data_IF_277720294631
#
_entry.id   IF_277720294631
#
_cell.length_a   1.000
_cell.length_b   1.000
_cell.length_c   1.000
_cell.angle_alpha   90.00
_cell.angle_beta   90.00
_cell.angle_gamma   90.00
#
_symmetry.space_group_name_H-M   'P 1'
#
loop_
_entity.id
_entity.type
_entity.pdbx_description
1 polymer ?
#
# COMPACT_ATOMS: atom_id res chain seq x y z
N UNK A 1 -62.65 9.14 20.77
CA UNK A 1 -61.72 10.09 20.32
C UNK A 1 -59.67 9.95 20.65
N UNK A 2 -59.24 9.35 20.11
CA UNK A 2 -58.16 9.21 21.26
C UNK A 2 -57.25 9.98 20.69
N UNK A 3 -56.54 10.79 21.49
CA UNK A 3 -55.72 11.94 21.24
C UNK A 3 -54.51 11.45 21.29
N UNK A 4 -53.69 11.51 20.13
CA UNK A 4 -52.32 10.85 20.10
C UNK A 4 -51.39 11.67 20.32
N UNK A 5 -50.88 12.01 21.72
CA UNK A 5 -49.80 13.28 21.71
C UNK A 5 -48.77 12.55 21.54
N UNK A 6 -48.40 13.18 20.15
CA UNK A 6 -46.97 12.96 19.59
C UNK A 6 -46.16 13.68 20.92
N UNK A 7 -45.19 12.42 21.03
CA UNK A 7 -43.91 12.68 22.28
C UNK A 7 -42.82 12.74 20.66
N UNK A 8 -42.50 14.60 20.77
CA UNK A 8 -41.30 14.76 20.14
C UNK A 8 -40.12 14.52 20.84
N UNK A 9 -38.45 14.63 20.42
CA UNK A 9 -37.76 14.23 20.95
C UNK A 9 -37.35 15.81 21.65
N UNK A 10 -36.70 15.77 22.39
CA UNK A 10 -36.14 17.52 23.49
C UNK A 10 -34.94 17.72 22.78
N UNK A 11 -34.66 19.08 22.55
CA UNK A 11 -33.52 19.47 22.47
C UNK A 11 -32.17 19.08 22.96
N UNK A 12 -32.31 18.53 24.62
CA UNK A 12 -31.33 18.16 25.49
C UNK A 12 -31.33 16.81 24.88
N UNK A 13 -31.82 15.75 24.39
CA UNK A 13 -31.68 14.48 23.85
C UNK A 13 -31.04 14.45 22.65
N UNK A 14 -31.51 15.04 22.02
CA UNK A 14 -30.42 15.50 20.92
C UNK A 14 -29.07 15.49 20.86
N UNK A 15 -28.84 16.85 21.86
CA UNK A 15 -27.32 16.99 22.49
C UNK A 15 -27.39 16.17 23.29
N UNK A 16 -27.44 15.29 23.96
CA UNK A 16 -26.94 13.95 24.44
C UNK A 16 -26.58 13.09 23.49
N UNK A 17 -27.56 12.83 22.48
CA UNK A 17 -27.11 11.85 21.18
C UNK A 17 -26.10 11.98 20.36
N UNK A 18 -25.64 13.29 20.22
CA UNK A 18 -24.72 13.83 19.07
C UNK A 18 -23.47 13.61 20.26
N UNK A 19 -23.95 14.09 21.72
CA UNK A 19 -22.37 13.57 22.47
C UNK A 19 -21.77 13.05 22.47
N UNK A 20 -22.81 11.65 22.62
CA UNK A 20 -22.84 9.91 22.47
C UNK A 20 -22.15 9.77 21.26
N UNK A 21 -22.26 10.22 20.11
CA UNK A 21 -21.86 9.80 18.68
C UNK A 21 -20.59 10.55 18.61
N UNK A 22 -20.25 11.95 18.93
CA UNK A 22 -18.93 12.18 19.13
C UNK A 22 -17.78 11.55 19.61
N UNK A 23 -18.35 11.02 20.92
CA UNK A 23 -16.75 10.13 21.26
C UNK A 23 -17.10 8.79 20.74
N UNK A 24 -17.74 8.42 20.66
CA UNK A 24 -18.00 6.90 19.63
C UNK A 24 -16.94 6.96 18.05
N UNK A 25 -17.52 8.41 17.67
CA UNK A 25 -16.84 8.10 16.10
C UNK A 25 -15.52 8.40 16.48
N UNK A 26 -14.64 9.14 17.27
CA UNK A 26 -13.62 9.34 17.70
C UNK A 26 -12.82 7.97 17.95
N UNK A 27 -13.19 7.08 18.09
CA UNK A 27 -12.45 5.63 18.71
C UNK A 27 -12.81 4.92 17.45
N UNK A 28 -14.05 5.27 16.84
CA UNK A 28 -14.27 3.72 15.68
C UNK A 28 -13.63 4.55 14.39
N UNK A 29 -13.04 5.57 14.14
CA UNK A 29 -12.78 6.46 12.72
C UNK A 29 -10.89 5.67 12.87
N UNK A 30 -10.37 5.31 13.70
CA UNK A 30 -8.96 5.24 13.76
C UNK A 30 -8.87 3.63 13.35
N UNK A 31 -9.54 2.49 13.96
CA UNK A 31 -9.62 1.44 13.65
C UNK A 31 -10.35 0.83 12.33
N UNK A 32 -10.94 1.98 11.63
CA UNK A 32 -11.14 1.88 9.98
C UNK A 32 -9.93 1.86 9.16
N UNK A 33 -9.38 2.96 9.96
CA UNK A 33 -8.15 3.38 8.91
C UNK A 33 -7.23 2.21 8.70
N UNK A 34 -6.45 1.92 10.02
CA UNK A 34 -5.48 0.55 10.39
C UNK A 34 -5.93 -0.41 9.43
N UNK A 35 -7.09 -0.97 9.02
CA UNK A 35 -7.86 -2.25 8.66
C UNK A 35 -7.76 -1.81 6.96
N UNK A 36 -7.83 -0.71 6.59
CA UNK A 36 -7.41 -0.06 5.35
C UNK A 36 -6.08 -0.38 5.27
N UNK A 37 -5.12 0.07 5.79
CA UNK A 37 -3.86 0.01 5.71
C UNK A 37 -3.71 -1.15 5.17
N UNK A 38 -4.05 -1.76 6.34
CA UNK A 38 -3.27 -3.50 6.16
C UNK A 38 -3.43 -4.20 5.20
N UNK A 39 -5.25 -3.89 4.39
CA UNK A 39 -5.68 -4.54 3.08
C UNK A 39 -4.64 -3.95 1.86
N UNK A 40 -4.13 -2.64 1.75
CA UNK A 40 -3.46 -2.33 0.99
C UNK A 40 -1.71 -1.88 1.21
N UNK A 41 -1.65 -2.49 1.86
CA UNK A 41 -0.49 -3.28 2.56
C UNK A 41 -0.40 -4.71 1.87
N UNK A 42 -1.17 -5.32 2.42
CA UNK A 42 -1.44 -6.89 1.36
C UNK A 42 -1.61 -6.47 -0.02
N UNK A 43 -2.16 -5.93 -0.75
CA UNK A 43 -1.89 -5.03 -1.93
C UNK A 43 -0.46 -5.12 -2.14
N UNK A 44 0.20 -4.21 -1.90
CA UNK A 44 1.34 -4.24 -2.12
C UNK A 44 2.53 -5.13 -2.12
N UNK A 45 2.75 -6.14 -0.87
CA UNK A 45 3.30 -7.51 -0.84
C UNK A 45 3.14 -8.11 -2.26
N UNK A 46 1.46 -8.39 -2.38
CA UNK A 46 1.28 -9.76 -3.47
C UNK A 46 1.91 -8.75 -4.64
N UNK A 47 2.05 -7.45 -4.73
CA UNK A 47 2.58 -7.27 -6.29
C UNK A 47 3.94 -6.89 -6.44
N UNK A 48 4.81 -7.00 -5.01
CA UNK A 48 5.87 -7.48 -4.74
C UNK A 48 6.48 -8.66 -5.48
N UNK A 49 5.31 -9.64 -4.81
CA UNK A 49 5.71 -11.29 -4.91
C UNK A 49 5.66 -11.38 -6.59
N UNK A 50 4.41 -11.15 -6.83
CA UNK A 50 4.17 -11.52 -8.78
C UNK A 50 5.25 -10.42 -9.38
N UNK A 51 5.86 -9.21 -8.83
CA UNK A 51 6.71 -8.61 -9.74
C UNK A 51 8.25 -9.28 -9.63
N UNK A 52 8.25 -10.16 -8.72
CA UNK A 52 9.55 -10.93 -8.26
C UNK A 52 9.80 -12.26 -9.27
N UNK A 53 8.19 -12.94 -9.13
CA UNK A 53 8.52 -13.69 -10.30
C UNK A 53 8.42 -13.64 -11.47
N UNK A 54 8.04 -12.50 -12.14
CA UNK A 54 8.27 -12.19 -13.74
C UNK A 54 9.60 -11.66 -13.63
N UNK A 55 10.60 -10.62 -13.03
CA UNK A 55 12.24 -10.84 -13.16
C UNK A 55 12.85 -12.32 -12.67
N UNK A 56 12.12 -13.38 -11.78
CA UNK A 56 13.20 -14.27 -11.90
C UNK A 56 13.06 -15.55 -13.59
N UNK A 57 11.41 -15.19 -14.01
CA UNK A 57 11.56 -15.30 -15.06
C UNK A 57 12.09 -14.88 -16.77
N UNK A 58 12.71 -13.36 -16.16
CA UNK A 58 12.74 -12.67 -17.25
C UNK A 58 14.09 -12.84 -16.73
N UNK A 59 14.66 -13.05 -16.02
CA UNK A 59 16.44 -13.79 -15.41
C UNK A 59 16.74 -15.05 -16.17
N UNK A 60 15.68 -15.54 -16.27
CA UNK A 60 15.86 -16.81 -17.12
C UNK A 60 16.38 -17.16 -18.69
N UNK A 61 15.81 -15.90 -18.85
CA UNK A 61 15.80 -15.47 -20.37
C UNK A 61 16.84 -14.84 -20.86
N UNK A 62 17.27 -13.65 -19.89
CA UNK A 62 17.94 -12.71 -20.54
C UNK A 62 19.68 -12.82 -19.31
N UNK A 63 19.50 -13.57 -18.47
CA UNK A 63 20.90 -13.55 -17.84
C UNK A 63 20.86 -12.38 -16.66
N UNK A 64 20.06 -12.02 -16.83
CA UNK A 64 20.03 -10.63 -16.37
C UNK A 64 18.27 -10.38 -15.84
N UNK A 65 18.56 -9.57 -14.44
CA UNK A 65 16.92 -8.95 -14.11
C UNK A 65 17.17 -7.18 -14.96
N UNK A 66 16.15 -7.00 -14.91
CA UNK A 66 15.30 -5.74 -15.57
C UNK A 66 15.55 -4.76 -14.34
N UNK A 67 15.81 -3.30 -15.07
CA UNK A 67 15.52 -1.75 -13.85
C UNK A 67 14.04 -1.88 -14.28
N UNK A 68 13.01 -0.96 -13.86
CA UNK A 68 12.00 -0.39 -13.89
C UNK A 68 11.06 0.59 -13.02
N UNK A 69 10.77 1.19 -13.82
CA UNK A 69 9.99 2.67 -13.21
C UNK A 69 8.48 3.00 -13.85
N UNK A 70 7.75 3.72 -13.19
CA UNK A 70 6.81 4.62 -14.32
C UNK A 70 7.42 5.28 -15.38
N UNK A 71 8.34 5.84 -15.14
CA UNK A 71 9.49 7.17 -16.98
C UNK A 71 10.38 5.60 -17.10
N UNK A 72 10.33 4.56 -17.16
CA UNK A 72 10.87 3.25 -17.89
C UNK A 72 10.27 3.70 -19.38
N UNK A 73 11.03 3.75 -20.35
CA UNK A 73 10.86 4.01 -21.63
C UNK A 73 11.47 2.95 -22.83
N UNK A 74 12.10 1.88 -22.50
CA UNK A 74 12.19 0.49 -23.21
C UNK A 74 11.09 -0.59 -23.11
N UNK A 75 11.23 -1.37 -23.99
CA UNK A 75 10.29 -1.88 -24.55
C UNK A 75 10.24 -3.22 -22.98
N UNK A 76 11.46 -3.56 -22.59
CA UNK A 76 11.39 -4.71 -21.76
C UNK A 76 11.23 -4.33 -20.45
N UNK A 77 11.77 -2.76 -19.78
CA UNK A 77 11.31 -2.37 -18.41
C UNK A 77 9.40 -2.23 -18.67
N UNK A 78 9.25 -1.52 -19.89
CA UNK A 78 7.21 -1.62 -19.83
C UNK A 78 6.74 -2.86 -19.58
N UNK A 79 7.09 -3.88 -19.58
CA UNK A 79 6.37 -5.48 -18.92
C UNK A 79 6.41 -5.22 -18.08
N UNK A 80 6.96 -4.60 -16.79
CA UNK A 80 6.95 -4.89 -15.98
C UNK A 80 5.40 -3.95 -15.28
N UNK A 81 4.54 -4.59 -14.54
CA UNK A 81 3.62 -3.42 -13.77
C UNK A 81 3.96 -2.43 -13.02
N UNK A 82 4.67 -1.08 -12.58
CA UNK A 82 4.87 -0.70 -11.81
C UNK A 82 4.33 -0.09 -10.69
N UNK A 83 3.05 -0.64 -10.55
CA UNK A 83 1.56 -0.46 -9.45
C UNK A 83 1.23 -1.28 -9.14
N UNK A 84 0.76 -1.40 -7.82
CA UNK A 84 0.06 -2.51 -6.69
C UNK A 84 -1.33 -2.96 -7.45
N UNK A 85 -2.11 -2.38 -7.63
CA UNK A 85 -3.76 -2.17 -8.23
C UNK A 85 -4.28 -2.16 -9.63
N UNK A 86 -5.17 -2.21 -9.84
CA UNK A 86 -6.00 -2.44 -11.23
C UNK A 86 -5.21 -1.02 -12.28
N UNK A 87 -5.25 0.05 -11.28
CA UNK A 87 -4.74 1.29 -12.23
C UNK A 87 -3.92 2.09 -11.52
N UNK A 88 -2.91 2.65 -11.61
CA UNK A 88 -1.99 3.70 -11.03
C UNK A 88 -2.50 4.52 -10.27
N UNK A 89 -3.77 5.04 -10.72
CA UNK A 89 -4.01 6.67 -9.83
C UNK A 89 -5.11 6.28 -9.12
N UNK A 90 -5.53 4.84 -8.46
CA UNK A 90 -6.05 4.00 -7.43
C UNK A 90 -5.12 2.94 -6.94
N UNK A 91 -3.95 3.18 -7.46
CA UNK A 91 -3.34 2.07 -6.47
C UNK A 91 -2.58 2.58 -5.54
N UNK A 92 -2.70 1.99 -4.20
CA UNK A 92 -1.80 2.47 -3.01
C UNK A 92 -0.10 2.18 -3.21
N UNK A 93 0.34 1.41 -4.45
CA UNK A 93 2.06 1.58 -4.20
C UNK A 93 2.82 1.74 -5.71
N UNK A 94 3.50 3.04 -5.73
CA UNK A 94 4.38 2.77 -7.17
C UNK A 94 5.67 1.67 -6.86
N UNK A 95 6.01 1.11 -7.70
CA UNK A 95 6.81 0.21 -7.46
C UNK A 95 8.24 -0.05 -8.51
N UNK A 96 9.15 0.26 -7.92
CA UNK A 96 10.49 0.19 -8.79
C UNK A 96 11.50 -0.80 -8.28
N UNK A 97 11.88 -1.01 -9.43
CA UNK A 97 13.12 -2.37 -9.86
C UNK A 97 14.78 -2.20 -9.75
N UNK A 98 15.58 -1.64 -9.09
CA UNK A 98 16.66 -1.29 -8.87
C UNK A 98 17.97 -2.32 -8.67
N UNK A 99 19.40 -1.90 -8.89
CA UNK A 99 20.16 -3.13 -8.58
C UNK A 99 20.39 -3.16 -7.04
N UNK A 100 20.82 -4.54 -6.34
CA UNK A 100 20.88 -4.65 -4.51
C UNK A 100 22.01 -3.40 -4.46
N UNK A 101 22.17 -2.99 -2.85
CA UNK A 101 23.02 -2.15 -2.61
C UNK A 101 24.47 -3.20 -2.73
N UNK A 102 25.82 -2.66 -3.64
CA UNK A 102 26.99 -3.35 -3.51
C UNK A 102 26.80 -4.37 -4.53
N UNK A 103 25.56 -4.76 -5.69
CA UNK A 103 26.02 -5.86 -6.60
C UNK A 103 25.35 -4.82 -8.00
N UNK A 104 25.41 -5.82 -9.05
CA UNK A 104 24.87 -5.47 -10.02
C UNK A 104 23.49 -5.67 -10.03
N UNK A 105 22.93 -5.28 -11.46
CA UNK A 105 21.35 -5.66 -11.65
C UNK A 105 21.44 -7.09 -11.96
N UNK A 106 23.01 -7.47 -12.60
CA UNK A 106 22.70 -8.89 -13.39
C UNK A 106 22.52 -9.89 -12.60
N UNK A 107 23.22 -9.89 -11.20
CA UNK A 107 23.37 -10.47 -10.17
C UNK A 107 21.73 -10.25 -8.75
N UNK A 108 21.55 -9.13 -8.89
CA UNK A 108 20.70 -9.05 -7.88
C UNK A 108 19.83 -7.80 -7.94
N UNK A 109 18.01 -7.84 -7.97
CA UNK A 109 17.49 -7.20 -8.32
C UNK A 109 16.47 -6.68 -6.63
N UNK A 110 16.36 -5.47 -6.39
CA UNK A 110 15.87 -4.77 -5.61
C UNK A 110 14.13 -4.06 -6.18
N UNK A 111 13.38 -4.80 -5.47
CA UNK A 111 11.76 -3.89 -6.06
C UNK A 111 11.62 -3.38 -4.44
N UNK A 112 11.55 -2.28 -4.62
CA UNK A 112 10.72 -1.16 -3.99
C UNK A 112 9.07 -0.55 -4.02
N UNK A 113 8.74 -1.17 -3.18
CA UNK A 113 7.00 -0.65 -3.21
C UNK A 113 6.52 0.59 -2.64
N UNK A 114 7.11 2.16 -2.68
CA UNK A 114 6.36 3.69 -2.40
C UNK A 114 5.04 3.94 -2.33
N UNK A 115 4.60 4.12 -1.00
CA UNK A 115 3.45 4.38 -0.80
C UNK A 115 2.68 5.77 -0.96
N UNK A 116 1.76 6.02 -1.78
CA UNK A 116 1.00 7.26 -1.97
C UNK A 116 2.21 8.05 -2.55
N UNK A 117 3.17 8.12 -3.46
CA UNK A 117 3.69 8.77 -4.83
C UNK A 117 2.67 9.85 -5.63
N UNK A 118 3.27 10.94 -6.43
CA UNK A 118 2.19 11.66 -7.24
C UNK A 118 1.97 10.58 -8.05
N UNK A 119 2.71 9.51 -8.82
CA UNK A 119 2.57 8.72 -9.44
C UNK A 119 1.21 8.01 -9.03
N UNK A 120 0.71 7.36 -8.10
CA UNK A 120 -0.22 6.53 -7.50
C UNK A 120 -1.16 7.41 -6.59
N UNK A 121 -2.21 6.93 -5.60
CA UNK A 121 -2.90 7.71 -5.10
C UNK A 121 -2.10 7.72 -4.24
N UNK A 122 -1.90 9.21 -4.10
CA UNK A 122 -0.86 10.41 -3.11
C UNK A 122 -1.66 10.60 -1.74
N UNK A 123 -2.82 10.61 -1.41
CA UNK A 123 -3.77 10.37 -0.48
C UNK A 123 -3.07 8.91 0.63
N UNK A 124 -2.77 7.68 0.31
CA UNK A 124 -2.36 7.47 0.74
C UNK A 124 -1.46 7.20 1.57
N UNK A 125 -1.14 7.02 2.43
CA UNK A 125 -0.22 6.73 3.63
C UNK A 125 0.43 5.34 4.55
N UNK A 126 1.02 4.74 4.68
CA UNK A 126 1.53 3.60 5.50
C UNK A 126 2.50 4.21 6.38
N UNK A 127 1.89 5.32 7.39
CA UNK A 127 3.60 5.58 8.67
C UNK A 127 4.10 4.35 9.48
N UNK A 128 3.30 3.08 9.23
CA UNK A 128 3.81 1.96 10.15
C UNK A 128 5.04 1.24 9.28
N UNK A 129 5.12 1.26 8.20
CA UNK A 129 5.38 0.69 7.26
C UNK A 129 6.80 1.05 6.23
N UNK A 130 6.13 2.64 5.94
CA UNK A 130 6.24 3.14 4.52
C UNK A 130 6.77 2.52 3.74
N UNK A 131 7.77 2.38 2.89
CA UNK A 131 8.37 1.13 1.82
C UNK A 131 8.42 0.32 2.40
N UNK A 132 7.58 -0.84 1.13
CA UNK A 132 8.14 -2.01 1.36
C UNK A 132 9.31 -2.42 0.27
N UNK A 133 10.26 -3.84 0.83
CA UNK A 133 11.41 -3.93 -0.12
C UNK A 133 11.17 -5.59 0.03
N UNK A 134 11.59 -6.46 -1.51
CA UNK A 134 11.99 -7.47 -1.82
C UNK A 134 13.27 -7.70 -2.34
N UNK A 135 14.57 -8.46 -2.59
CA UNK A 135 15.39 -8.39 -2.89
C UNK A 135 15.61 -10.00 -3.71
N UNK A 136 15.60 -10.36 -4.90
CA UNK A 136 15.55 -11.67 -5.38
C UNK A 136 16.28 -12.59 -4.30
N UNK A 137 17.38 -12.45 -3.62
CA UNK A 137 17.48 -13.10 -2.91
C UNK A 137 16.79 -13.49 -1.94
N UNK A 138 15.71 -12.65 -1.65
CA UNK A 138 14.61 -13.13 -0.32
C UNK A 138 14.39 -12.48 0.57
N UNK A 139 15.46 -11.11 0.99
CA UNK A 139 15.19 -10.42 1.76
C UNK A 139 14.31 -9.36 1.81
N UNK A 140 13.11 -9.64 2.94
CA UNK A 140 11.91 -8.59 3.19
C UNK A 140 12.12 -7.54 3.98
N UNK A 141 12.18 -6.46 4.08
CA UNK A 141 12.48 -5.40 4.74
C UNK A 141 11.70 -4.09 4.85
N UNK A 142 11.80 -3.36 5.23
CA UNK A 142 10.79 -1.79 5.18
C UNK A 142 11.62 -0.50 5.38
N UNK A 143 11.29 0.43 5.55
CA UNK A 143 11.72 1.79 5.28
C UNK A 143 12.00 2.41 6.82
N UNK A 144 10.86 1.40 7.90
CA UNK A 144 10.89 2.27 9.30
C UNK A 144 11.43 0.93 9.87
N UNK A 145 12.49 1.11 10.52
CA UNK A 145 13.63 1.04 11.50
C UNK A 145 11.96 -0.11 12.87
N UNK A 146 12.67 -1.49 12.85
CA UNK A 146 12.34 -2.22 13.58
C UNK A 146 10.68 -2.70 13.29
N UNK A 147 10.04 -1.70 12.48
CA UNK A 147 8.71 -2.69 12.00
C UNK A 147 8.56 -3.70 11.00
N UNK A 148 9.70 -4.42 10.67
CA UNK A 148 9.88 -5.74 9.83
C UNK A 148 8.72 -6.74 10.16
N UNK A 149 8.73 -6.88 11.39
CA UNK A 149 8.06 -8.28 11.78
C UNK A 149 6.18 -8.09 11.56
N UNK A 150 5.89 -6.72 12.03
CA UNK A 150 4.31 -6.12 11.45
C UNK A 150 4.11 -6.14 10.58
N UNK A 151 4.86 -5.91 9.27
CA UNK A 151 5.33 -5.16 8.09
C UNK A 151 5.25 -6.49 7.08
N UNK A 152 5.94 -7.45 6.96
CA UNK A 152 5.86 -8.55 6.15
C UNK A 152 5.39 -9.64 6.64
#
# INVERSE_FOLDING_TARGET
MYKNRNRGFTLIEIMIAVAILAILGSVAFSSYTDSVIKTRRSEGKTALLKLMQQEEQFFTQNNSYSVFSQASVDANEKKFKWFSGEAASSSSYDIIATACAGDTIQNCVLLTAYPGTTNVNSTFKDPTCGNLTLTSTGVKDVSVSGAKSKCW
#
